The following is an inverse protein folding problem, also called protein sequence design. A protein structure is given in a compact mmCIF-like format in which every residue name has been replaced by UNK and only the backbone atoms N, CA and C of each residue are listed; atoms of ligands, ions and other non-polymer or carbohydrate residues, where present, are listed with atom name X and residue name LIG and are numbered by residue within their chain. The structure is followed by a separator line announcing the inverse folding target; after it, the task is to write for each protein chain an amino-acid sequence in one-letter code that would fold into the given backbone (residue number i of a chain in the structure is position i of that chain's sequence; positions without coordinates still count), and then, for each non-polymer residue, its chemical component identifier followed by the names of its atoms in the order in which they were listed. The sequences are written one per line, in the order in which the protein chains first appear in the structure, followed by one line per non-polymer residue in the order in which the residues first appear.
data_IF_327335932414
#
_entry.id   IF_327335932414
#
_cell.length_a   1.000
_cell.length_b   1.000
_cell.length_c   1.000
_cell.angle_alpha   90.00
_cell.angle_beta   90.00
_cell.angle_gamma   90.00
#
_symmetry.space_group_name_H-M   'P 1'
#
loop_
_entity.id
_entity.type
_entity.pdbx_description
1 polymer ?
#
# COMPACT_ATOMS: atom_id res chain seq x y z
N UNK A 1 -12.38 -9.70 6.06
CA UNK A 1 -11.43 -8.29 5.24
C UNK A 1 -12.27 -8.23 3.92
N UNK A 2 -12.10 -6.98 3.36
CA UNK A 2 -12.91 -6.43 2.85
C UNK A 2 -12.27 -7.39 1.24
N UNK A 3 -13.07 -7.87 0.21
CA UNK A 3 -12.16 -8.44 -1.03
C UNK A 3 -11.27 -7.68 -1.31
N UNK A 4 -11.27 -6.36 -1.76
CA UNK A 4 -10.43 -5.67 -1.99
C UNK A 4 -9.44 -5.39 -1.28
N UNK A 5 -9.22 -5.22 -0.08
CA UNK A 5 -8.28 -5.52 0.70
C UNK A 5 -7.16 -6.89 0.55
N UNK A 6 -8.47 -7.68 0.48
CA UNK A 6 -7.52 -9.08 0.16
C UNK A 6 -6.72 -9.54 -1.14
N UNK A 7 -7.43 -8.52 -2.17
CA UNK A 7 -6.44 -8.63 -3.46
C UNK A 7 -4.58 -7.91 -3.30
N UNK A 8 -4.90 -6.76 -2.58
CA UNK A 8 -4.15 -5.75 -2.44
C UNK A 8 -3.11 -6.47 -1.20
N UNK A 9 -3.64 -6.66 -0.17
CA UNK A 9 -2.58 -6.67 1.49
C UNK A 9 -1.30 -7.65 0.64
N UNK A 10 -1.32 -8.63 -0.10
CA UNK A 10 -0.18 -8.97 -0.62
C UNK A 10 0.74 -7.80 -0.94
N UNK A 11 0.61 -7.06 -1.96
CA UNK A 11 1.14 -6.66 -2.48
C UNK A 11 1.56 -5.57 -1.50
N UNK A 12 0.86 -4.95 -0.60
CA UNK A 12 1.68 -3.89 0.09
C UNK A 12 2.38 -4.74 1.41
N UNK A 13 1.99 -5.34 1.69
CA UNK A 13 2.87 -6.29 2.59
C UNK A 13 4.45 -6.78 2.10
N UNK A 14 4.15 -6.88 0.79
CA UNK A 14 5.59 -7.20 0.51
C UNK A 14 6.48 -5.67 0.33
N UNK A 15 6.00 -4.64 -0.36
CA UNK A 15 5.94 -3.33 -0.38
C UNK A 15 6.65 -2.71 0.92
N UNK A 16 6.34 -2.98 1.74
CA UNK A 16 6.63 -2.99 3.09
C UNK A 16 7.70 -3.39 3.56
N UNK A 17 7.79 -4.77 3.49
CA UNK A 17 9.30 -5.78 3.66
C UNK A 17 10.12 -5.19 2.89
N UNK A 18 9.61 -4.42 1.76
CA UNK A 18 11.29 -3.77 1.16
C UNK A 18 11.92 -2.67 1.08
N UNK A 19 10.76 -1.68 1.82
CA UNK A 19 10.98 -0.93 2.58
C UNK A 19 11.65 -0.68 3.88
N UNK A 20 11.28 -1.85 4.70
CA UNK A 20 12.24 -2.16 5.94
C UNK A 20 13.10 -2.53 6.25
N UNK A 21 13.67 -3.35 5.03
CA UNK A 21 14.99 -3.89 4.30
C UNK A 21 16.39 -2.81 3.64
N UNK A 22 15.43 -1.83 3.74
CA UNK A 22 16.35 -0.58 2.78
C UNK A 22 17.27 0.25 4.25
N UNK A 23 18.51 0.09 4.04
CA UNK A 23 18.93 1.32 5.37
C UNK A 23 18.28 2.43 5.33
N UNK A 24 18.73 3.33 6.20
CA UNK A 24 17.89 4.83 6.60
C UNK A 24 18.62 5.79 5.54
N UNK A 25 19.82 5.66 5.21
CA UNK A 25 20.73 6.84 4.40
C UNK A 25 19.60 6.31 3.06
N UNK A 26 18.87 4.97 2.71
CA UNK A 26 18.60 4.99 0.91
C UNK A 26 17.40 5.97 0.61
N UNK A 27 17.42 7.38 1.29
CA UNK A 27 15.66 8.06 1.71
C UNK A 27 15.03 8.08 0.56
N UNK A 28 15.37 8.59 -0.71
CA UNK A 28 15.02 8.23 -2.21
C UNK A 28 13.99 7.07 -2.30
N UNK A 29 14.34 5.60 -2.37
CA UNK A 29 13.86 4.57 -1.98
C UNK A 29 13.21 4.31 -1.32
N UNK A 30 13.08 4.29 0.24
CA UNK A 30 12.43 4.32 1.02
C UNK A 30 11.55 5.09 0.67
N UNK A 31 10.93 6.21 0.43
CA UNK A 31 10.26 7.60 0.03
C UNK A 31 9.53 6.83 -1.38
N UNK A 32 9.98 6.27 -2.09
CA UNK A 32 9.23 5.63 -3.13
C UNK A 32 8.66 4.28 -2.72
N UNK A 33 9.02 3.28 -1.77
CA UNK A 33 7.67 2.46 -1.41
C UNK A 33 6.94 2.92 -0.96
N UNK A 34 7.05 4.02 0.10
CA UNK A 34 5.84 5.25 1.21
C UNK A 34 5.03 5.52 0.06
N UNK A 35 5.36 6.21 -0.77
CA UNK A 35 4.41 7.04 -2.05
C UNK A 35 3.62 5.32 -2.53
N UNK A 36 4.09 4.25 -3.02
CA UNK A 36 3.53 3.05 -3.39
C UNK A 36 2.24 2.26 -2.93
N UNK A 37 3.15 2.52 -0.91
CA UNK A 37 1.88 2.35 -0.07
C UNK A 37 0.85 3.05 0.11
N UNK A 38 1.70 4.40 -0.03
CA UNK A 38 -0.15 5.09 0.34
C UNK A 38 -1.36 5.32 -0.64
N UNK A 39 -0.41 5.26 -2.03
CA UNK A 39 -1.03 5.02 -3.55
C UNK A 39 -2.19 3.90 -3.08
N UNK A 40 -1.97 2.47 -3.30
CA UNK A 40 -2.66 1.48 -3.02
C UNK A 40 -3.51 1.39 -1.94
N UNK A 41 -2.85 2.15 -0.58
CA UNK A 41 -4.21 2.29 0.26
C UNK A 41 -5.06 3.46 0.38
N UNK A 42 -4.88 4.21 -0.67
CA UNK A 42 -5.95 5.63 -0.94
C UNK A 42 -6.91 4.68 -2.07
N UNK A 43 -6.19 3.91 -3.15
CA UNK A 43 -7.45 3.29 -3.87
C UNK A 43 -7.95 2.14 -3.28
N UNK A 44 -7.54 1.25 -2.43
CA UNK A 44 -8.39 0.71 -1.38
C UNK A 44 -9.52 1.40 -0.72
N UNK A 45 -9.33 2.82 -0.09
CA UNK A 45 -10.30 3.68 0.34
C UNK A 45 -11.19 4.00 -0.30
N UNK A 46 -10.68 4.19 -1.69
CA UNK A 46 -12.14 5.08 -2.75
C UNK A 46 -12.88 3.64 -3.13
N UNK A 47 -12.28 2.54 -3.46
CA UNK A 47 -12.94 1.50 -3.64
C UNK A 47 -14.29 0.73 -2.94
N UNK A 48 -14.25 0.50 -1.50
CA UNK A 48 -14.03 0.48 -0.43
C UNK A 48 -15.59 1.81 -0.20
N UNK A 49 -15.30 2.95 -0.76
CA UNK A 49 -16.23 3.91 0.14
C UNK A 49 -17.48 3.63 -1.45
N UNK A 50 -16.69 3.34 -2.93
CA UNK A 50 -17.91 3.46 -3.81
C UNK A 50 -19.10 2.20 -3.23
N UNK A 51 -18.36 1.01 -2.87
CA UNK A 51 -18.79 -0.04 -2.78
C UNK A 51 -19.67 0.23 -1.73
N UNK A 52 -19.52 0.98 -0.75
CA UNK A 52 -20.64 1.25 0.08
C UNK A 52 -21.95 2.27 0.46
N UNK A 53 -21.84 2.75 -1.47
CA UNK A 53 -23.34 3.54 -2.05
C UNK A 53 -23.57 2.42 -2.93
N UNK A 54 -23.27 1.33 -3.08
CA UNK A 54 -23.48 0.52 -4.43
C UNK A 54 -24.88 -1.09 -3.65
#
# INVERSE_FOLDING_TARGET
MSPVREHYNPVITQLLREHDCLPHDMVNERKSFQRQILFLMNAIKLEEFEQSFA
#
